data_IF_428457533275
#
_entry.id   IF_428457533275
#
_cell.length_a   1.000
_cell.length_b   1.000
_cell.length_c   1.000
_cell.angle_alpha   90.00
_cell.angle_beta   90.00
_cell.angle_gamma   90.00
#
_symmetry.space_group_name_H-M   'P 1'
#
loop_
_entity.id
_entity.type
_entity.pdbx_description
1 polymer ?
#
# COMPACT_ATOMS: atom_id res chain seq x y z
N UNK A 1 10.79 5.26 33.84
CA UNK A 1 10.57 4.10 33.62
C UNK A 1 9.96 3.31 32.38
N UNK A 2 10.90 2.64 31.55
CA UNK A 2 9.96 2.13 30.28
C UNK A 2 9.27 0.92 31.02
N UNK A 3 7.60 1.35 30.32
CA UNK A 3 7.01 0.57 30.84
C UNK A 3 7.26 -0.76 29.66
N UNK A 4 7.27 -1.68 29.82
CA UNK A 4 7.77 -2.88 28.94
C UNK A 4 6.37 -3.27 28.36
N UNK A 5 5.99 -3.19 27.16
CA UNK A 5 4.91 -3.17 26.41
C UNK A 5 5.10 -4.56 26.65
N UNK A 6 3.85 -5.21 26.69
CA UNK A 6 3.74 -6.48 26.58
C UNK A 6 2.68 -7.27 25.35
N UNK A 7 2.84 -8.36 24.48
CA UNK A 7 1.82 -8.64 23.51
C UNK A 7 2.66 -7.91 22.26
N UNK A 8 1.87 -8.13 21.38
CA UNK A 8 1.92 -7.60 19.85
C UNK A 8 3.53 -6.19 19.65
N UNK A 9 2.92 -5.22 20.88
CA UNK A 9 3.65 -4.06 21.00
C UNK A 9 4.77 -3.86 21.36
N UNK A 10 5.01 -5.19 22.13
CA UNK A 10 6.71 -5.53 22.70
C UNK A 10 7.38 -6.57 21.70
N UNK A 11 6.92 -7.14 20.78
CA UNK A 11 7.71 -7.25 19.56
C UNK A 11 7.72 -6.31 18.66
N UNK A 12 6.96 -5.20 18.53
CA UNK A 12 7.67 -4.01 17.79
C UNK A 12 8.69 -3.39 18.06
N UNK A 13 9.28 -3.49 19.43
CA UNK A 13 9.99 -2.71 19.75
C UNK A 13 11.43 -2.32 19.68
N UNK A 14 11.95 -3.02 18.23
CA UNK A 14 12.98 -2.79 17.86
C UNK A 14 12.74 -1.42 16.67
N UNK A 15 11.38 -1.01 16.59
CA UNK A 15 11.00 0.55 15.83
C UNK A 15 10.19 1.17 16.81
N UNK A 16 10.26 1.15 17.90
CA UNK A 16 9.91 1.69 19.34
C UNK A 16 9.77 3.42 19.34
N UNK A 17 10.91 3.88 18.44
CA UNK A 17 11.18 5.25 18.09
C UNK A 17 10.32 5.94 16.95
N UNK A 18 10.03 4.81 16.41
CA UNK A 18 9.36 5.12 15.07
C UNK A 18 7.51 5.62 15.35
N UNK A 19 7.22 4.27 16.13
CA UNK A 19 5.90 4.47 16.47
C UNK A 19 5.53 5.45 17.93
N UNK A 20 6.25 5.82 18.50
CA UNK A 20 6.23 6.61 19.25
C UNK A 20 6.45 8.63 18.98
N UNK A 21 6.82 8.52 17.54
CA UNK A 21 7.38 9.72 16.76
C UNK A 21 5.47 9.97 15.96
N UNK A 22 5.37 11.06 16.53
CA UNK A 22 3.61 11.71 16.67
C UNK A 22 3.71 11.97 14.70
N UNK A 23 4.90 12.37 14.27
CA UNK A 23 4.73 12.24 12.49
C UNK A 23 4.98 11.53 11.87
N UNK A 24 5.14 9.93 12.43
CA UNK A 24 5.16 8.74 11.47
C UNK A 24 3.47 8.42 11.11
N UNK A 25 2.87 8.15 9.62
CA UNK A 25 1.45 8.10 9.59
C UNK A 25 1.34 6.90 9.13
N UNK A 26 2.67 5.90 8.69
CA UNK A 26 2.41 4.68 8.41
C UNK A 26 4.09 3.61 8.46
N UNK A 27 3.56 2.82 9.29
CA UNK A 27 4.76 1.78 8.91
C UNK A 27 4.66 0.47 8.33
N UNK A 28 5.39 -0.06 7.35
CA UNK A 28 5.06 -0.76 6.52
C UNK A 28 6.25 -2.30 6.60
N UNK A 29 5.94 -3.28 6.91
CA UNK A 29 7.19 -4.64 6.34
C UNK A 29 6.50 -5.44 5.55
N UNK A 30 7.06 -4.89 4.18
CA UNK A 30 6.86 -5.62 3.02
C UNK A 30 7.80 -7.32 2.69
N UNK A 31 8.96 -7.40 3.46
CA UNK A 31 9.92 -8.23 3.89
C UNK A 31 10.85 -8.17 4.74
N UNK A 32 11.24 -9.43 5.09
CA UNK A 32 12.02 -9.71 6.55
C UNK A 32 12.72 -8.71 6.90
N UNK A 33 13.29 -7.92 8.06
CA UNK A 33 14.08 -6.78 8.39
C UNK A 33 14.34 -5.54 7.51
N UNK A 34 13.08 -5.50 6.88
CA UNK A 34 13.31 -4.17 6.24
C UNK A 34 11.62 -3.30 6.33
N UNK A 35 11.76 -2.22 6.84
CA UNK A 35 10.78 -1.04 7.26
C UNK A 35 10.72 0.01 6.85
N UNK A 36 9.56 0.06 6.23
CA UNK A 36 8.86 1.60 5.43
C UNK A 36 8.64 2.26 6.47
N UNK A 37 8.87 3.73 6.17
CA UNK A 37 8.13 4.80 7.27
C UNK A 37 8.02 5.87 6.90
N UNK A 38 6.82 6.15 6.58
CA UNK A 38 6.14 7.74 6.31
C UNK A 38 6.04 8.59 7.37
N UNK A 39 6.60 9.28 7.52
CA UNK A 39 6.13 10.69 7.81
C UNK A 39 6.45 11.89 7.05
N UNK A 40 5.24 12.44 7.54
CA UNK A 40 4.82 14.22 6.93
C UNK A 40 5.20 13.74 5.19
N UNK A 41 4.44 13.06 4.43
CA UNK A 41 4.05 12.28 2.97
C UNK A 41 5.89 11.94 2.56
N UNK A 42 6.85 12.07 3.20
CA UNK A 42 8.04 10.98 2.91
C UNK A 42 8.00 9.50 3.31
N UNK A 43 8.12 8.57 2.33
CA UNK A 43 8.77 7.30 2.80
C UNK A 43 10.23 7.39 2.91
N UNK A 44 10.61 7.05 4.02
CA UNK A 44 12.28 5.59 3.91
C UNK A 44 12.28 4.74 4.47
N UNK A 45 13.32 4.04 3.88
CA UNK A 45 13.50 2.44 4.22
C UNK A 45 14.55 2.23 5.33
N UNK A 46 14.36 1.76 6.61
CA UNK A 46 15.51 1.46 7.38
C UNK A 46 15.52 -0.55 7.87
N UNK A 47 16.36 -0.92 7.89
CA UNK A 47 17.20 -2.30 7.85
C UNK A 47 17.19 -2.29 9.36
N UNK A 48 16.40 -3.46 9.89
CA UNK A 48 15.89 -3.80 11.18
C UNK A 48 16.03 -5.28 11.31
N UNK A 49 17.88 -5.83 11.44
CA UNK A 49 17.53 -7.36 11.51
C UNK A 49 17.15 -8.62 12.71
N UNK A 50 16.47 -7.43 13.54
CA UNK A 50 15.50 -7.85 14.50
C UNK A 50 14.37 -8.06 13.93
N UNK A 51 13.72 -7.66 13.02
CA UNK A 51 12.49 -8.09 12.74
C UNK A 51 12.41 -9.12 11.40
N UNK A 52 13.44 -10.47 11.78
CA UNK A 52 13.10 -11.29 11.09
C UNK A 52 12.00 -12.19 10.64
N UNK A 53 12.04 -13.18 9.81
CA UNK A 53 11.23 -13.84 10.02
C UNK A 53 10.19 -14.42 10.81
N UNK A 54 10.64 -15.09 11.69
CA UNK A 54 10.25 -15.47 12.62
C UNK A 54 9.78 -15.24 13.72
N UNK A 55 10.24 -13.83 14.24
CA UNK A 55 9.69 -12.80 15.16
C UNK A 55 8.45 -11.96 14.36
N UNK A 56 8.57 -11.24 13.15
CA UNK A 56 7.45 -11.06 12.24
C UNK A 56 5.70 -12.21 12.12
N UNK A 57 6.55 -13.71 12.55
CA UNK A 57 5.44 -14.69 12.63
C UNK A 57 5.03 -14.57 14.34
N UNK A 58 5.09 -14.52 15.40
CA UNK A 58 5.20 -14.62 16.47
C UNK A 58 4.56 -13.07 16.33
N UNK A 59 4.73 -11.92 16.00
CA UNK A 59 3.58 -10.80 15.98
C UNK A 59 2.79 -11.19 15.40
N UNK A 60 2.51 -11.64 14.60
CA UNK A 60 1.24 -11.84 13.42
C UNK A 60 0.23 -12.44 14.53
N UNK A 61 0.43 -14.10 15.01
CA UNK A 61 -0.09 -14.84 16.03
C UNK A 61 -0.29 -13.81 16.89
N UNK A 62 0.49 -12.67 17.90
CA UNK A 62 -0.10 -12.25 18.71
C UNK A 62 -1.43 -11.29 18.49
N UNK A 63 -0.84 -10.37 17.54
CA UNK A 63 -1.95 -9.59 16.68
C UNK A 63 -3.15 -10.26 16.49
N UNK A 64 -3.17 -11.67 15.81
CA UNK A 64 -4.35 -12.16 15.56
C UNK A 64 -5.16 -12.75 16.57
N UNK A 65 -4.23 -12.99 17.87
CA UNK A 65 -5.07 -13.35 19.05
C UNK A 65 -5.57 -12.40 20.12
N UNK A 66 -4.42 -10.94 19.74
CA UNK A 66 -5.41 -10.12 20.58
C UNK A 66 -6.24 -9.24 19.67
N UNK A 67 -7.03 -9.64 18.83
CA UNK A 67 -7.96 -9.36 17.91
C UNK A 67 -9.07 -10.25 17.58
N UNK A 68 -8.83 -11.58 18.44
CA UNK A 68 -9.79 -12.66 18.50
C UNK A 68 -9.86 -13.07 17.35
N UNK A 69 -8.80 -12.86 16.22
CA UNK A 69 -8.94 -13.59 15.01
C UNK A 69 -8.41 -14.61 14.45
N UNK A 70 -8.02 -15.84 13.43
CA UNK A 70 -7.41 -16.41 13.27
C UNK A 70 -6.34 -16.02 12.13
N UNK A 71 -4.88 -16.35 12.05
CA UNK A 71 -4.13 -16.33 10.73
C UNK A 71 -3.44 -17.33 10.53
N UNK A 72 -3.85 -18.39 9.70
CA UNK A 72 -3.29 -19.23 8.59
C UNK A 72 -3.49 -19.23 7.41
N UNK A 73 -2.85 -20.81 7.01
CA UNK A 73 -2.53 -20.70 5.48
C UNK A 73 -3.71 -20.73 5.06
N UNK A 74 -5.17 -21.23 5.71
CA UNK A 74 -6.82 -20.70 5.16
C UNK A 74 -7.31 -19.72 5.17
N UNK A 75 -6.92 -18.90 6.06
CA UNK A 75 -7.19 -17.34 6.20
C UNK A 75 -5.87 -16.67 6.46
N UNK A 76 -5.32 -16.66 5.07
CA UNK A 76 -3.85 -15.18 5.04
C UNK A 76 -3.97 -13.85 5.46
N UNK A 77 -5.03 -13.53 5.44
CA UNK A 77 -5.39 -12.07 5.52
C UNK A 77 -5.82 -11.57 6.91
N UNK A 78 -5.58 -10.67 7.78
CA UNK A 78 -6.17 -10.15 8.91
C UNK A 78 -6.15 -9.01 8.71
N UNK A 79 -7.55 -7.90 8.95
CA UNK A 79 -7.59 -6.83 9.33
C UNK A 79 -7.85 -6.44 10.56
N UNK A 80 -6.76 -5.67 11.61
CA UNK A 80 -7.49 -5.72 12.73
C UNK A 80 -6.83 -4.37 13.52
N UNK A 81 -6.62 -4.07 14.64
CA UNK A 81 -5.97 -2.48 15.46
C UNK A 81 -4.86 -3.48 16.48
N UNK A 82 -4.15 -2.48 17.01
CA UNK A 82 -2.96 -2.53 17.93
C UNK A 82 -3.69 -2.10 19.06
N UNK A 83 -2.63 -2.43 20.29
CA UNK A 83 -3.26 -2.15 21.60
C UNK A 83 -3.14 -0.46 21.90
N UNK A 84 -2.62 0.46 20.92
CA UNK A 84 -2.27 2.28 20.98
C UNK A 84 -3.20 2.15 19.91
N UNK A 85 -4.73 1.31 19.35
CA UNK A 85 -5.13 1.81 18.55
C UNK A 85 -5.01 2.39 17.10
N UNK A 86 -3.73 1.96 16.35
CA UNK A 86 -3.06 2.33 15.49
C UNK A 86 -3.82 0.73 14.64
N UNK A 87 -4.41 0.71 13.30
CA UNK A 87 -4.88 0.07 12.57
C UNK A 87 -3.57 -1.12 11.96
N UNK A 88 -4.30 -2.46 11.84
CA UNK A 88 -3.01 -3.50 11.05
C UNK A 88 -3.72 -4.15 10.04
N UNK A 89 -3.16 -4.46 8.86
CA UNK A 89 -3.34 -5.15 8.23
C UNK A 89 -1.84 -6.37 7.53
N UNK A 90 -2.15 -7.43 8.07
CA UNK A 90 -1.47 -8.71 8.00
C UNK A 90 -1.62 -9.53 6.70
N UNK A 91 -0.70 -9.98 5.86
CA UNK A 91 -0.94 -11.18 5.04
C UNK A 91 0.07 -12.04 5.31
N UNK A 92 0.10 -13.10 5.31
CA UNK A 92 0.64 -14.48 5.44
C UNK A 92 1.32 -14.83 3.55
N UNK A 93 2.14 -15.70 3.24
CA UNK A 93 2.46 -16.59 2.70
C UNK A 93 1.76 -18.03 2.77
N UNK A 94 1.09 -18.16 1.12
CA UNK A 94 1.76 -17.91 0.15
C UNK A 94 1.29 -16.60 -0.70
N UNK A 95 0.22 -16.47 0.10
CA UNK A 95 -0.32 -14.86 -0.67
C UNK A 95 0.25 -13.97 -0.74
N UNK A 96 0.98 -13.41 0.03
CA UNK A 96 1.86 -12.69 -0.15
C UNK A 96 3.38 -13.49 -0.41
N UNK A 97 4.45 -12.74 -0.96
CA UNK A 97 5.69 -13.51 -0.78
C UNK A 97 6.47 -14.13 0.19
N UNK A 98 6.21 -12.45 1.14
CA UNK A 98 6.57 -12.32 2.82
C UNK A 98 5.09 -12.28 3.79
N UNK A 99 5.52 -12.90 5.31
CA UNK A 99 4.37 -12.07 6.23
C UNK A 99 4.99 -10.70 6.09
N UNK A 100 3.96 -10.06 5.28
CA UNK A 100 3.42 -8.61 4.79
C UNK A 100 2.79 -7.94 6.22
N UNK A 101 3.19 -6.66 6.64
CA UNK A 101 2.50 -5.96 7.47
C UNK A 101 2.42 -4.43 7.40
N UNK A 102 1.42 -3.80 7.32
CA UNK A 102 1.20 -2.49 7.12
C UNK A 102 0.68 -1.76 8.82
N UNK A 103 1.01 -0.71 9.12
CA UNK A 103 0.21 -0.36 10.23
C UNK A 103 -0.03 1.20 9.99
N UNK A 104 -1.37 1.52 9.72
CA UNK A 104 -1.56 2.74 9.82
C UNK A 104 -2.23 3.59 11.11
N UNK A 105 -1.11 4.87 11.57
CA UNK A 105 -1.08 5.39 12.99
C UNK A 105 -2.08 6.10 12.81
N UNK A 106 -2.89 6.35 14.04
CA UNK A 106 -3.72 7.36 14.21
C UNK A 106 -3.10 8.75 14.44
N UNK A 107 -4.06 9.55 13.36
CA UNK A 107 -3.56 10.81 13.33
C UNK A 107 -4.20 11.69 14.31
N UNK A 108 -3.31 12.21 15.49
CA UNK A 108 -4.12 12.79 16.56
C UNK A 108 -4.93 14.21 15.93
N UNK A 109 -4.48 14.30 14.89
CA UNK A 109 -4.44 16.12 14.73
C UNK A 109 -6.49 16.00 13.94
N UNK A 110 -7.25 16.40 15.16
CA UNK A 110 -8.90 16.78 14.68
C UNK A 110 -8.45 18.31 14.73
N UNK A 111 -8.38 18.29 13.36
CA UNK A 111 -8.54 20.04 12.56
C UNK A 111 -9.57 20.34 12.01
N UNK A 112 -10.03 21.05 13.00
CA UNK A 112 -11.37 22.33 12.43
C UNK A 112 -10.84 22.93 11.50
N UNK A 113 -12.18 23.56 10.35
CA UNK A 113 -12.02 23.95 8.99
C UNK A 113 -11.02 25.80 9.09
N UNK A 114 -10.85 25.77 10.07
CA UNK A 114 -10.14 26.91 10.46
C UNK A 114 -9.22 26.63 10.69
N UNK A 115 -8.53 25.21 11.17
CA UNK A 115 -7.10 25.78 10.95
C UNK A 115 -6.51 25.18 9.46
N UNK A 116 -7.49 24.55 8.67
CA UNK A 116 -7.00 24.52 7.00
C UNK A 116 -7.25 25.92 6.40
N UNK A 117 -7.87 26.76 6.99
CA UNK A 117 -7.61 28.19 6.50
C UNK A 117 -6.31 29.29 6.91
N UNK A 118 -6.10 28.71 8.06
CA UNK A 118 -5.04 29.42 8.90
C UNK A 118 -3.53 28.66 8.06
N UNK A 119 -3.64 27.44 7.49
CA UNK A 119 -2.34 26.41 7.22
C UNK A 119 -2.87 26.72 5.61
N UNK A 120 -3.40 27.74 4.89
CA UNK A 120 -3.67 28.44 3.06
C UNK A 120 -3.84 26.86 2.89
N UNK A 121 -4.25 25.66 3.15
CA UNK A 121 -5.21 24.70 2.68
C UNK A 121 -5.48 24.78 0.91
N UNK A 122 -6.29 26.05 1.40
CA UNK A 122 -7.13 26.06 0.08
C UNK A 122 -6.64 27.07 -0.52
N UNK A 123 -5.16 27.41 -0.84
CA UNK A 123 -4.79 28.48 -1.55
C UNK A 123 -4.67 27.88 -3.24
N UNK A 124 -4.54 25.97 -3.27
CA UNK A 124 -4.50 25.93 -4.96
C UNK A 124 -5.82 25.16 -5.25
N UNK A 125 -6.94 25.37 -4.33
CA UNK A 125 -8.23 24.95 -4.73
C UNK A 125 -8.89 25.83 -6.05
N UNK A 126 -8.97 25.51 -6.64
CA UNK A 126 -9.68 25.62 -8.01
C UNK A 126 -11.27 25.15 -7.58
N UNK A 127 -11.98 26.60 -7.57
CA UNK A 127 -13.67 26.22 -8.37
C UNK A 127 -14.14 25.85 -9.77
N UNK A 128 -14.36 24.39 -9.56
CA UNK A 128 -14.83 23.83 -10.90
C UNK A 128 -16.13 24.79 -11.64
N UNK A 129 -15.71 25.41 -12.67
CA UNK A 129 -17.28 25.89 -13.34
C UNK A 129 -17.81 24.73 -14.01
N UNK A 130 -19.02 24.34 -14.01
CA UNK A 130 -19.74 24.00 -14.40
C UNK A 130 -19.86 23.90 -15.50
N UNK A 131 -20.34 25.55 -16.51
CA UNK A 131 -20.23 26.22 -17.75
C UNK A 131 -19.24 26.40 -18.53
N UNK A 132 -18.08 26.97 -17.62
CA UNK A 132 -16.54 26.88 -18.14
C UNK A 132 -16.22 25.49 -19.29
N UNK A 133 -16.03 25.80 -20.35
CA UNK A 133 -15.21 24.73 -21.15
C UNK A 133 -13.60 25.03 -21.10
N UNK A 134 -13.69 25.37 -19.67
CA UNK A 134 -11.87 25.33 -18.95
C UNK A 134 -11.34 23.54 -18.74
N UNK A 135 -10.91 23.45 -20.13
CA UNK A 135 -10.37 22.41 -20.28
C UNK A 135 -8.69 22.47 -19.68
N UNK A 136 -8.86 22.21 -18.30
CA UNK A 136 -7.17 22.43 -17.17
C UNK A 136 -5.94 21.80 -18.00
N UNK A 137 -5.15 22.85 -17.76
CA UNK A 137 -4.25 22.97 -19.01
C UNK A 137 -3.26 21.36 -19.00
N UNK A 138 -3.73 20.74 -17.95
CA UNK A 138 -3.29 19.16 -18.03
C UNK A 138 -4.07 18.48 -18.78
N UNK A 139 -5.49 18.55 -19.33
CA UNK A 139 -5.79 17.67 -20.46
C UNK A 139 -5.53 18.28 -21.35
N UNK A 140 -4.78 19.06 -21.85
CA UNK A 140 -3.89 19.92 -23.30
C UNK A 140 -2.87 18.78 -23.74
N UNK A 141 -1.97 18.49 -22.61
CA UNK A 141 -0.34 17.87 -22.98
C UNK A 141 -0.61 16.84 -22.89
N UNK A 142 -1.25 15.99 -22.61
CA UNK A 142 -2.16 14.30 -22.88
C UNK A 142 -2.96 14.16 -24.61
N UNK A 143 -3.97 15.31 -24.46
CA UNK A 143 -4.86 15.47 -25.66
C UNK A 143 -3.90 15.95 -27.02
N UNK A 144 -2.80 16.74 -26.40
CA UNK A 144 -1.63 17.14 -27.53
C UNK A 144 -0.87 15.56 -28.45
N UNK A 145 -0.45 14.81 -26.79
CA UNK A 145 0.22 13.77 -27.47
C UNK A 145 -0.22 12.76 -28.34
N UNK A 146 -1.87 12.68 -27.83
CA UNK A 146 -2.71 11.84 -28.38
C UNK A 146 -2.87 12.22 -29.65
N UNK A 147 -3.14 13.27 -30.44
CA UNK A 147 -3.24 14.06 -31.23
C UNK A 147 -2.26 13.95 -32.20
N UNK A 148 -1.20 13.87 -31.79
CA UNK A 148 -0.27 14.36 -32.59
C UNK A 148 0.52 12.21 -32.41
N UNK A 149 -0.29 11.23 -32.24
CA UNK A 149 0.29 10.01 -32.43
C UNK A 149 1.71 9.39 -31.53
N UNK A 150 1.68 10.43 -30.27
CA UNK A 150 3.44 9.81 -29.69
C UNK A 150 2.54 9.07 -28.55
N UNK A 151 2.41 7.59 -29.00
CA UNK A 151 2.16 6.55 -28.28
C UNK A 151 2.66 7.13 -26.91
N UNK A 152 4.41 6.36 -27.13
CA UNK A 152 5.21 5.99 -25.82
C UNK A 152 5.42 7.38 -24.99
N UNK A 153 5.69 8.50 -25.87
CA UNK A 153 5.14 9.64 -24.22
C UNK A 153 4.03 10.04 -23.97
N UNK A 154 2.78 9.72 -24.83
CA UNK A 154 1.46 9.39 -24.15
C UNK A 154 1.75 8.64 -22.31
N UNK A 155 1.30 7.95 -23.33
CA UNK A 155 1.54 6.40 -22.05
C UNK A 155 2.54 6.66 -20.77
N UNK A 156 3.86 7.38 -20.96
CA UNK A 156 4.44 7.95 -20.26
C UNK A 156 3.63 8.99 -19.50
N UNK A 157 3.67 9.90 -20.18
CA UNK A 157 2.98 11.05 -19.51
C UNK A 157 1.79 11.10 -18.73
N UNK A 158 1.23 9.62 -19.23
CA UNK A 158 0.12 9.16 -18.38
C UNK A 158 0.33 8.61 -17.14
N UNK A 159 0.97 7.71 -17.06
CA UNK A 159 1.86 6.80 -15.85
C UNK A 159 2.46 8.12 -15.13
N UNK A 160 3.16 8.79 -14.74
CA UNK A 160 3.61 10.34 -14.38
C UNK A 160 2.32 11.14 -13.86
N UNK A 161 1.61 11.30 -14.34
CA UNK A 161 0.35 12.00 -14.19
C UNK A 161 -0.30 11.23 -13.01
N UNK A 162 -0.13 9.74 -12.66
CA UNK A 162 -1.27 8.61 -11.97
C UNK A 162 -2.60 8.73 -12.47
N UNK A 163 -2.73 8.74 -14.02
CA UNK A 163 -3.76 8.41 -14.69
C UNK A 163 -4.03 6.81 -14.47
N UNK A 164 -5.75 6.98 -14.09
CA UNK A 164 -5.63 5.36 -13.98
C UNK A 164 -5.81 4.34 -15.83
N UNK A 165 -5.24 3.83 -15.88
CA UNK A 165 -4.79 3.23 -17.17
C UNK A 165 -5.42 1.66 -17.30
N UNK A 166 -6.69 1.02 -18.12
CA UNK A 166 -6.77 -0.51 -18.58
C UNK A 166 -6.03 -0.38 -19.78
N UNK A 167 -5.51 -1.36 -19.56
CA UNK A 167 -4.40 -2.64 -20.91
C UNK A 167 -5.88 -3.30 -21.22
N UNK A 168 -6.43 -3.71 -22.98
CA UNK A 168 -7.82 -4.49 -23.38
C UNK A 168 -6.62 -5.18 -24.68
N UNK A 169 -7.24 -5.94 -25.01
CA UNK A 169 -6.92 -6.98 -26.05
C UNK A 169 -7.26 -8.33 -25.88
N UNK A 170 -7.37 -9.28 -27.03
CA UNK A 170 -7.35 -10.80 -26.71
C UNK A 170 -6.73 -11.22 -26.09
N UNK A 171 -6.67 -12.52 -25.83
CA UNK A 171 -6.22 -13.49 -25.30
C UNK A 171 -4.53 -13.40 -26.25
N UNK A 172 -3.16 -13.49 -25.33
CA UNK A 172 -2.31 -13.83 -26.35
C UNK A 172 -1.34 -12.36 -26.68
N UNK A 173 -2.23 -11.51 -26.76
CA UNK A 173 -2.05 -10.27 -27.21
C UNK A 173 -0.72 -9.74 -26.67
N UNK A 174 -0.25 -10.18 -25.78
CA UNK A 174 1.14 -9.22 -25.19
C UNK A 174 0.77 -8.05 -24.03
N UNK A 175 -0.60 -8.25 -23.18
CA UNK A 175 -0.84 -7.13 -22.30
C UNK A 175 0.02 -7.17 -21.16
N UNK A 176 0.11 -8.25 -20.56
CA UNK A 176 1.56 -8.66 -19.67
C UNK A 176 2.66 -7.78 -19.92
N UNK A 177 3.00 -7.75 -21.11
CA UNK A 177 3.72 -7.64 -21.60
C UNK A 177 4.25 -6.33 -21.64
N UNK A 178 3.57 -5.41 -22.05
CA UNK A 178 2.70 -4.01 -22.26
C UNK A 178 2.82 -3.23 -20.91
N UNK A 179 2.28 -4.29 -20.18
CA UNK A 179 2.28 -3.56 -18.48
C UNK A 179 3.25 -3.64 -17.86
N UNK A 180 4.72 -4.40 -18.05
CA UNK A 180 5.67 -4.47 -17.78
C UNK A 180 6.77 -3.38 -18.33
N UNK A 181 6.25 -3.53 -19.35
CA UNK A 181 6.96 -1.76 -19.81
C UNK A 181 6.69 -0.60 -19.44
N UNK A 182 5.48 -0.65 -19.01
CA UNK A 182 5.23 0.80 -18.09
C UNK A 182 5.30 0.61 -16.90
N UNK A 183 5.24 -0.26 -16.16
CA UNK A 183 5.83 -0.63 -14.70
C UNK A 183 7.15 -0.20 -14.63
N UNK A 184 8.23 -0.32 -15.35
CA UNK A 184 9.31 0.32 -15.82
C UNK A 184 9.56 2.14 -15.36
N UNK A 185 8.20 2.56 -16.17
CA UNK A 185 8.36 4.22 -16.11
C UNK A 185 7.36 4.78 -14.76
N UNK A 186 7.59 4.08 -13.76
CA UNK A 186 6.72 4.56 -12.59
C UNK A 186 7.51 4.51 -11.40
N UNK A 187 8.23 6.05 -10.99
CA UNK A 187 9.11 6.56 -9.95
C UNK A 187 9.56 5.33 -9.18
N UNK A 188 10.96 5.38 -8.89
CA UNK A 188 11.39 4.28 -8.40
C UNK A 188 10.56 4.14 -6.54
N UNK A 189 10.72 5.54 -5.92
CA UNK A 189 9.80 5.79 -5.16
C UNK A 189 8.25 5.34 -4.39
N UNK A 190 8.25 4.73 -5.33
CA UNK A 190 6.52 4.40 -5.66
C UNK A 190 6.72 3.29 -4.97
N UNK A 191 5.12 3.20 -3.96
CA UNK A 191 4.90 1.62 -3.65
C UNK A 191 4.08 1.26 -4.34
N UNK A 192 4.65 -0.16 -4.62
CA UNK A 192 3.41 -0.66 -6.36
C UNK A 192 3.04 -2.11 -4.97
N UNK A 193 1.46 -2.63 -5.14
CA UNK A 193 1.49 -3.76 -5.07
C UNK A 193 0.65 -4.24 -6.16
N UNK A 194 0.90 -5.19 -6.76
CA UNK A 194 0.33 -6.30 -7.37
C UNK A 194 -1.01 -7.63 -6.54
N UNK A 195 -2.05 -7.50 -7.40
CA UNK A 195 -2.72 -8.46 -7.47
C UNK A 195 -2.99 -9.58 -8.41
N UNK A 196 -2.42 -10.37 -8.62
CA UNK A 196 -2.48 -11.58 -9.72
C UNK A 196 -2.70 -13.30 -9.17
N UNK A 197 -3.23 -13.89 -10.30
CA UNK A 197 -4.01 -15.28 -9.80
C UNK A 197 -2.31 -15.84 -10.43
N UNK A 198 -1.93 -15.58 -11.10
CA UNK A 198 -0.66 -16.31 -11.48
C UNK A 198 0.97 -15.19 -11.86
N UNK A 199 2.16 -15.21 -10.84
CA UNK A 199 2.45 -14.08 -10.91
C UNK A 199 3.22 -14.02 -12.32
N UNK A 200 3.04 -12.88 -13.11
CA UNK A 200 3.79 -12.53 -13.80
C UNK A 200 4.44 -11.43 -14.08
N UNK A 201 4.20 -10.24 -13.43
CA UNK A 201 4.82 -9.40 -13.33
C UNK A 201 5.74 -8.73 -12.59
N UNK A 202 6.79 -8.15 -13.17
CA UNK A 202 8.10 -7.51 -12.55
C UNK A 202 8.23 -6.90 -12.47
N UNK A 203 8.71 -6.51 -10.69
CA UNK A 203 8.66 -5.34 -10.25
C UNK A 203 10.03 -4.75 -9.49
N UNK A 204 10.80 -4.13 -10.68
CA UNK A 204 12.06 -3.39 -9.52
C UNK A 204 12.06 -2.79 -8.55
N UNK A 205 11.15 -2.13 -8.47
CA UNK A 205 10.79 -1.26 -6.72
C UNK A 205 10.80 -2.17 -5.21
N UNK A 206 11.47 -1.09 -4.77
CA UNK A 206 11.99 -1.54 -3.21
C UNK A 206 10.62 -2.11 -2.44
N UNK A 207 9.98 -0.92 -2.37
CA UNK A 207 8.65 -0.88 -1.75
C UNK A 207 7.46 -1.55 -2.46
N UNK A 208 7.56 -2.72 -2.76
CA UNK A 208 6.73 -3.85 -3.49
C UNK A 208 5.83 -4.87 -2.65
N UNK A 209 4.66 -4.98 -2.91
CA UNK A 209 4.28 -6.22 -2.11
C UNK A 209 3.64 -6.90 -3.57
N UNK A 210 3.56 -8.14 -3.91
CA UNK A 210 2.76 -8.85 -4.54
C UNK A 210 1.97 -9.57 -3.64
N UNK A 211 0.76 -9.54 -4.46
CA UNK A 211 -0.41 -10.42 -3.84
C UNK A 211 -0.49 -11.93 -5.10
N UNK A 212 -1.00 -13.00 -4.96
CA UNK A 212 -1.87 -13.71 -5.10
C UNK A 212 -3.40 -14.21 -4.60
N UNK A 213 -4.57 -14.06 -5.82
CA UNK A 213 -5.62 -14.18 -5.60
C UNK A 213 -5.54 -15.51 -5.82
N UNK A 214 -5.73 -16.13 -4.41
CA UNK A 214 -6.49 -17.36 -4.75
C UNK A 214 -7.91 -17.26 -5.15
N UNK A 215 -8.70 -18.52 -5.74
CA UNK A 215 -9.96 -18.74 -6.20
C UNK A 215 -10.32 -19.90 -5.05
N UNK A 216 -10.88 -19.05 -3.52
CA UNK A 216 -11.18 -20.27 -2.77
C UNK A 216 -11.80 -21.16 -3.15
N UNK A 217 -11.33 -22.62 -3.46
CA UNK A 217 -12.09 -24.08 -3.18
C UNK A 217 -13.21 -23.66 -2.60
N UNK A 218 -14.35 -24.17 -2.52
CA UNK A 218 -15.43 -23.85 -2.70
C UNK A 218 -15.85 -24.03 -0.84
N UNK A 219 -16.54 -23.45 -0.46
CA UNK A 219 -17.41 -23.36 0.70
C UNK A 219 -17.89 -24.91 0.50
N UNK A 220 -17.24 -26.18 1.90
CA UNK A 220 -17.77 -26.89 1.63
C UNK A 220 -19.27 -27.07 2.57
N UNK A 221 -20.53 -26.15 2.18
CA UNK A 221 -21.69 -26.48 2.95
C UNK A 221 -21.74 -27.86 3.15
N UNK A 222 -21.37 -28.14 5.02
CA UNK A 222 -21.73 -29.39 5.23
C UNK A 222 -23.49 -28.69 5.85
N UNK A 223 -24.75 -29.32 4.60
CA UNK A 223 -25.78 -29.54 5.13
C UNK A 223 -25.54 -30.75 6.19
N UNK A 224 -25.79 -30.44 7.48
CA UNK A 224 -26.22 -31.47 8.18
C UNK A 224 -27.33 -32.31 8.21
N UNK A 225 -27.47 -33.69 7.48
CA UNK A 225 -28.69 -34.35 7.63
C UNK A 225 -28.92 -34.43 9.19
#
# INVERSE_FOLDING_TARGET
MSQFDTGALGLLSPIQRHIDNPEVSEILINRPEEVFIEAKGCMCCVRVPLLDKNRLLCLFQLIASENNQQLNDEMPLLSGSLGDGSRVQLVLPPTAIYPTLSIRRKSVNGLSLNDYRTKNYYQKTIAFDLKSENKGQEKKALYQLYKNQDWPTFIKTAILEKKNIVISGGTSSGKTTFLNACLQEIPADTRIITLEDTREIDILHENKVQLLAHKHAQGSTKINM
#
